data_IF_998506069967
#
_entry.id   IF_998506069967
#
_cell.length_a   1.000
_cell.length_b   1.000
_cell.length_c   1.000
_cell.angle_alpha   90.00
_cell.angle_beta   90.00
_cell.angle_gamma   90.00
#
_symmetry.space_group_name_H-M   'P 1'
#
loop_
_entity.id
_entity.type
_entity.pdbx_description
1 polymer ?
#
# COMPACT_ATOMS: atom_id res chain seq x y z
N UNK A 1 -12.65 9.02 -25.86
CA UNK A 1 -12.36 9.44 -24.70
C UNK A 1 -11.37 10.36 -24.15
N UNK A 2 -12.01 11.23 -23.99
CA UNK A 2 -10.98 12.01 -22.97
C UNK A 2 -9.85 11.66 -22.17
N UNK A 3 -8.84 11.72 -22.46
CA UNK A 3 -8.10 11.27 -21.34
C UNK A 3 -7.65 11.85 -20.17
N UNK A 4 -8.05 11.36 -19.03
CA UNK A 4 -7.63 12.13 -17.35
C UNK A 4 -6.59 12.58 -17.76
N UNK A 5 -6.48 13.64 -17.08
CA UNK A 5 -5.19 15.14 -17.34
C UNK A 5 -4.79 14.67 -16.15
N UNK A 6 -3.47 15.16 -16.62
CA UNK A 6 -2.34 14.33 -15.44
C UNK A 6 -2.34 14.74 -14.53
N UNK A 7 -2.91 16.46 -14.49
CA UNK A 7 -3.24 16.97 -13.08
C UNK A 7 -4.02 16.71 -12.50
N UNK A 8 -5.14 15.87 -12.94
CA UNK A 8 -6.03 15.07 -12.13
C UNK A 8 -5.93 14.27 -11.26
N UNK A 9 -4.79 13.38 -11.28
CA UNK A 9 -4.31 12.33 -10.23
C UNK A 9 -3.10 12.66 -9.79
N UNK A 10 -2.91 13.96 -8.91
CA UNK A 10 -1.53 14.42 -8.22
C UNK A 10 -2.06 15.18 -7.59
N UNK A 11 -1.47 14.99 -6.56
CA UNK A 11 -1.50 15.63 -5.49
C UNK A 11 -2.68 16.26 -4.44
N UNK A 12 -3.06 17.04 -3.80
CA UNK A 12 -4.75 17.36 -3.58
C UNK A 12 -5.92 17.43 -4.50
N UNK A 13 -5.38 17.24 -5.82
CA UNK A 13 -6.87 17.28 -6.94
C UNK A 13 -6.97 16.40 -6.95
N UNK A 14 -6.54 15.31 -6.45
CA UNK A 14 -7.21 13.76 -6.65
C UNK A 14 -8.51 13.57 -5.26
N UNK A 15 -8.39 14.25 -4.31
CA UNK A 15 -9.23 13.85 -3.64
C UNK A 15 -10.53 13.59 -3.71
N UNK A 16 -11.30 14.76 -4.63
CA UNK A 16 -12.52 14.48 -5.14
C UNK A 16 -13.25 13.45 -6.09
N UNK A 17 -11.96 12.61 -6.93
CA UNK A 17 -12.51 11.54 -7.29
C UNK A 17 -12.04 10.25 -7.12
N UNK A 18 -11.37 9.97 -5.52
CA UNK A 18 -11.75 9.20 -4.82
C UNK A 18 -12.77 8.28 -4.71
N UNK A 19 -13.02 7.25 -4.23
CA UNK A 19 -14.43 6.47 -4.53
C UNK A 19 -15.15 6.68 -3.26
N UNK A 20 -14.14 7.07 -2.06
CA UNK A 20 -14.31 7.69 -0.73
C UNK A 20 -12.74 8.32 -0.45
N UNK A 21 -13.08 9.42 0.35
CA UNK A 21 -12.24 9.95 1.25
C UNK A 21 -12.75 10.74 2.29
N UNK A 22 -11.48 10.13 3.40
CA UNK A 22 -12.30 9.99 4.81
C UNK A 22 -11.50 11.83 5.31
N UNK A 23 -11.71 12.26 6.64
CA UNK A 23 -11.73 13.27 6.87
C UNK A 23 -10.27 13.39 7.39
N UNK A 24 -9.53 14.99 6.74
CA UNK A 24 -8.14 15.24 7.25
C UNK A 24 -7.38 13.95 6.83
N UNK A 25 -7.68 13.64 5.25
CA UNK A 25 -6.74 12.88 4.40
C UNK A 25 -5.83 14.11 3.91
N UNK A 26 -4.45 13.90 4.20
CA UNK A 26 -3.65 14.34 3.16
C UNK A 26 -2.88 14.36 2.20
N UNK A 27 -2.82 14.24 0.82
CA UNK A 27 -1.97 14.07 -0.66
C UNK A 27 -1.27 14.72 -0.86
N UNK A 28 0.63 14.71 -0.97
CA UNK A 28 1.34 15.95 -1.05
C UNK A 28 1.27 16.08 -2.37
N UNK A 29 1.59 17.57 -2.58
CA UNK A 29 1.97 17.90 -4.07
C UNK A 29 2.43 16.89 -5.19
N UNK A 30 3.08 16.10 -5.39
CA UNK A 30 3.92 15.18 -6.30
C UNK A 30 3.64 13.78 -5.63
N UNK A 31 2.49 13.42 -5.40
CA UNK A 31 2.25 11.95 -5.03
C UNK A 31 0.78 11.75 -5.92
N UNK A 32 0.79 10.76 -6.43
CA UNK A 32 0.18 10.28 -7.84
C UNK A 32 -0.69 8.81 -7.51
N UNK A 33 -1.81 9.38 -7.73
CA UNK A 33 -2.78 7.93 -7.68
C UNK A 33 -3.57 7.81 -9.08
N UNK A 34 -3.12 7.41 -9.28
CA UNK A 34 -3.83 6.40 -10.57
C UNK A 34 -5.39 5.69 -10.76
N UNK A 35 -6.10 6.16 -11.51
CA UNK A 35 -7.58 5.38 -11.10
C UNK A 35 -8.27 5.09 -9.75
N UNK A 36 -8.61 6.75 -9.38
CA UNK A 36 -8.65 7.24 -7.78
C UNK A 36 -10.46 6.46 -8.01
N UNK A 37 -10.88 6.61 -8.90
CA UNK A 37 -12.30 6.07 -8.41
C UNK A 37 -12.43 4.74 -8.44
N UNK A 38 -11.54 3.74 -8.04
CA UNK A 38 -11.22 2.51 -7.34
C UNK A 38 -10.62 2.47 -6.19
N UNK A 39 -10.51 3.86 -5.62
CA UNK A 39 -9.30 3.79 -4.15
C UNK A 39 -10.41 4.41 -2.91
N UNK A 40 -10.62 3.93 -2.05
CA UNK A 40 -10.81 4.17 -0.58
C UNK A 40 -9.88 4.39 0.23
N UNK A 41 -9.95 5.27 0.65
CA UNK A 41 -9.23 6.08 1.41
C UNK A 41 -10.00 6.53 3.12
N UNK A 42 -9.34 6.12 4.17
CA UNK A 42 -9.98 6.58 5.36
C UNK A 42 -9.66 7.65 5.74
N UNK A 43 -9.76 7.85 7.14
CA UNK A 43 -9.65 8.88 7.81
C UNK A 43 -8.12 9.63 8.25
N UNK A 44 -7.47 10.27 8.11
CA UNK A 44 -6.18 11.03 8.79
C UNK A 44 -5.23 9.96 7.80
N UNK A 45 -5.32 9.34 6.74
CA UNK A 45 -4.49 8.89 6.08
C UNK A 45 -3.45 10.25 5.36
N UNK A 46 -1.86 9.72 5.05
CA UNK A 46 -1.08 10.60 4.64
C UNK A 46 -0.23 10.29 3.26
N UNK A 47 -0.51 10.64 2.22
CA UNK A 47 0.69 10.19 1.20
C UNK A 47 1.18 11.21 0.48
N UNK A 48 2.75 10.51 0.66
CA UNK A 48 3.99 11.70 0.91
C UNK A 48 4.36 11.90 -0.82
N UNK A 49 4.91 12.97 -0.79
CA UNK A 49 5.41 13.04 -2.36
C UNK A 49 6.45 11.93 -3.11
N UNK A 50 6.19 11.81 -4.41
CA UNK A 50 6.30 10.60 -5.33
C UNK A 50 5.63 9.29 -4.58
N UNK A 51 5.57 9.21 -3.96
CA UNK A 51 4.01 7.89 -3.85
C UNK A 51 3.34 7.85 -4.81
N UNK A 52 3.28 6.40 -5.82
CA UNK A 52 2.84 6.21 -6.65
C UNK A 52 2.22 5.05 -6.13
N UNK A 53 0.85 5.30 -6.90
CA UNK A 53 -0.51 4.30 -6.44
C UNK A 53 -1.64 4.48 -7.89
N UNK A 54 -1.50 3.01 -8.23
CA UNK A 54 -2.73 2.41 -8.87
C UNK A 54 -3.39 1.31 -8.21
N UNK A 55 -4.38 2.03 -8.63
CA UNK A 55 -6.01 1.29 -7.99
C UNK A 55 -6.57 0.07 -8.40
N UNK A 56 -6.11 0.33 -10.01
CA UNK A 56 -6.88 -0.85 -11.19
C UNK A 56 -7.87 -1.55 -10.71
N UNK A 57 -7.29 -2.72 -9.58
CA UNK A 57 -7.56 -3.64 -9.07
C UNK A 57 -8.80 -3.76 -7.93
N UNK A 58 -8.71 -2.41 -7.55
CA UNK A 58 -9.71 -1.32 -6.00
C UNK A 58 -8.99 -1.70 -4.86
N UNK A 59 -8.68 -0.18 -4.33
CA UNK A 59 -7.68 -0.38 -3.04
C UNK A 59 -8.64 0.63 -2.34
N UNK A 60 -8.47 -0.17 -1.03
CA UNK A 60 -9.12 0.21 0.18
C UNK A 60 -7.79 0.53 1.04
N UNK A 61 -7.82 1.84 2.01
CA UNK A 61 -6.81 2.05 3.26
C UNK A 61 -7.14 2.37 4.15
N UNK A 62 -6.92 1.61 5.47
CA UNK A 62 -7.36 1.88 6.50
C UNK A 62 -7.25 3.06 7.53
N UNK A 63 -7.77 3.60 8.59
CA UNK A 63 -7.61 5.35 9.33
C UNK A 63 -5.62 5.15 9.88
N UNK A 64 -5.60 6.58 9.55
CA UNK A 64 -4.26 7.02 10.25
C UNK A 64 -2.79 6.01 9.42
N UNK A 65 -3.05 5.98 8.10
CA UNK A 65 -2.34 4.77 7.75
C UNK A 65 -1.09 5.39 6.84
N UNK A 66 -0.01 5.63 6.35
CA UNK A 66 0.96 6.34 5.64
C UNK A 66 1.84 5.50 4.83
N UNK A 67 1.65 6.70 3.62
CA UNK A 67 2.85 6.04 2.19
C UNK A 67 3.67 6.86 2.28
N UNK A 68 4.77 6.84 2.83
CA UNK A 68 5.86 7.91 2.74
C UNK A 68 6.53 7.73 1.31
N UNK A 69 7.62 9.15 0.81
CA UNK A 69 8.47 9.07 -0.29
C UNK A 69 8.62 7.93 -1.17
N UNK A 70 8.38 8.08 -2.28
CA UNK A 70 8.75 7.02 -3.76
C UNK A 70 8.32 6.03 -3.41
N UNK A 71 7.04 5.47 -2.32
CA UNK A 71 6.36 4.00 -2.54
C UNK A 71 5.92 3.85 -3.63
N UNK A 72 5.36 2.57 -3.86
CA UNK A 72 4.75 2.12 -5.29
C UNK A 72 3.65 1.34 -4.85
N UNK A 73 2.73 1.63 -4.77
CA UNK A 73 1.38 0.58 -5.22
C UNK A 73 0.76 0.04 -6.31
N UNK A 74 1.48 -1.03 -6.81
CA UNK A 74 0.82 -1.65 -8.06
C UNK A 74 -0.46 -2.60 -8.25
N UNK A 75 -1.87 -1.79 -8.52
CA UNK A 75 -2.79 -2.27 -9.13
C UNK A 75 -3.12 -3.56 -9.73
N UNK A 76 -3.94 -4.05 -10.13
CA UNK A 76 -4.29 -4.81 -10.77
C UNK A 76 -5.04 -6.22 -10.16
N UNK A 77 -4.78 -6.36 -9.33
CA UNK A 77 -5.80 -7.36 -8.19
C UNK A 77 -6.18 -6.53 -6.79
N UNK A 78 -6.87 -7.05 -6.02
CA UNK A 78 -7.63 -5.81 -4.68
C UNK A 78 -6.70 -6.10 -4.11
N UNK A 79 -5.92 -4.55 -3.18
CA UNK A 79 -5.12 -4.43 -2.47
C UNK A 79 -5.93 -3.64 -0.67
N UNK A 80 -5.84 -4.47 0.43
CA UNK A 80 -6.42 -4.22 1.22
C UNK A 80 -5.30 -3.58 2.48
N UNK A 81 -5.58 -2.40 3.08
CA UNK A 81 -4.71 -2.08 4.38
C UNK A 81 -5.44 -1.56 5.08
N UNK A 82 -5.14 -2.31 6.21
CA UNK A 82 -5.91 -1.84 7.84
C UNK A 82 -5.21 -0.36 7.94
N UNK A 83 -5.87 -0.17 9.55
CA UNK A 83 -5.60 0.81 10.21
C UNK A 83 -3.59 1.25 10.68
N UNK A 84 -3.21 2.57 10.70
CA UNK A 84 -2.15 2.66 11.23
C UNK A 84 -1.22 1.76 10.33
N UNK A 85 -1.21 1.60 9.17
CA UNK A 85 -0.09 1.20 8.61
C UNK A 85 0.69 1.96 7.91
N UNK A 86 2.17 1.72 7.87
CA UNK A 86 3.38 2.26 7.79
C UNK A 86 4.04 1.71 6.72
N UNK A 87 3.28 2.44 5.33
CA UNK A 87 4.52 1.93 3.83
C UNK A 87 5.62 2.83 4.46
N UNK A 88 7.00 2.08 4.46
CA UNK A 88 8.21 3.08 4.11
C UNK A 88 8.17 3.43 2.70
N UNK A 89 9.85 4.58 3.18
CA UNK A 89 10.20 5.20 1.83
C UNK A 89 10.73 4.18 0.49
N UNK A 90 10.48 4.42 -0.59
CA UNK A 90 10.58 3.00 -1.61
C UNK A 90 9.92 1.96 -1.78
N UNK A 91 9.33 1.23 -0.45
CA UNK A 91 8.61 -0.16 -0.61
C UNK A 91 7.78 -0.46 -1.75
N UNK A 92 7.34 -1.34 -2.13
CA UNK A 92 6.63 -1.50 -3.28
C UNK A 92 5.74 -2.82 -3.04
N UNK A 93 4.07 -2.25 -3.42
CA UNK A 93 3.25 -3.52 -2.86
C UNK A 93 2.69 -4.16 -4.48
N UNK A 94 3.21 -4.94 -5.11
CA UNK A 94 3.15 -5.69 -6.31
C UNK A 94 2.10 -6.43 -6.31
N UNK A 95 1.32 -6.24 -6.95
CA UNK A 95 -0.51 -6.38 -7.23
C UNK A 95 -0.52 -8.05 -8.61
N UNK A 96 0.55 -7.29 -9.58
CA UNK A 96 0.17 -8.33 -10.85
C UNK A 96 1.51 -8.20 -11.29
N UNK A 97 2.44 -9.10 -10.62
CA UNK A 97 3.14 -9.32 -11.91
C UNK A 97 3.10 -10.08 -13.16
N UNK A 98 4.19 -9.72 -13.84
CA UNK A 98 3.85 -11.10 -15.52
C UNK A 98 4.04 -12.00 -15.29
N UNK A 99 3.21 -12.59 -15.95
CA UNK A 99 3.55 -13.95 -15.89
C UNK A 99 4.72 -14.56 -16.70
N UNK A 100 6.12 -14.88 -15.59
CA UNK A 100 6.91 -14.95 -15.86
C UNK A 100 7.36 -17.05 -16.31
N UNK A 101 6.24 -17.33 -16.28
CA UNK A 101 6.57 -18.71 -17.09
C UNK A 101 5.77 -18.20 -18.72
N UNK A 102 5.37 -17.50 -19.36
CA UNK A 102 4.71 -17.00 -20.02
C UNK A 102 5.65 -16.34 -21.09
N UNK A 103 5.34 -16.88 -22.31
CA UNK A 103 6.71 -16.53 -23.22
C UNK A 103 6.58 -14.91 -23.81
N UNK A 104 5.56 -14.34 -23.83
CA UNK A 104 6.03 -12.88 -23.83
C UNK A 104 5.16 -11.99 -22.61
N UNK A 105 5.92 -10.84 -22.58
CA UNK A 105 5.78 -10.21 -21.34
C UNK A 105 5.54 -8.56 -21.47
N UNK A 106 5.65 -8.30 -22.34
CA UNK A 106 5.64 -6.98 -23.01
C UNK A 106 3.97 -6.42 -23.67
N UNK A 107 3.62 -5.60 -22.40
CA UNK A 107 2.14 -5.20 -22.59
C UNK A 107 1.78 -4.21 -23.93
N UNK A 108 2.97 -3.95 -24.55
CA UNK A 108 2.81 -3.23 -26.12
C UNK A 108 2.47 -4.46 -27.22
N UNK A 109 2.59 -5.53 -26.51
CA UNK A 109 1.71 -6.65 -27.48
C UNK A 109 0.37 -6.39 -27.43
N UNK A 110 -0.29 -7.20 -28.42
CA UNK A 110 -1.91 -7.08 -28.21
C UNK A 110 -2.04 -8.68 -26.83
N UNK A 111 -3.22 -7.77 -26.16
CA UNK A 111 -3.46 -8.88 -24.82
C UNK A 111 -3.36 -10.13 -24.77
N UNK A 112 -3.83 -10.98 -26.32
CA UNK A 112 -3.49 -12.29 -26.25
C UNK A 112 -2.51 -12.91 -26.05
N UNK A 113 -1.28 -11.87 -26.53
CA UNK A 113 -0.09 -12.08 -26.51
C UNK A 113 0.64 -12.84 -25.58
N UNK A 114 0.16 -12.20 -23.83
CA UNK A 114 0.58 -12.04 -22.78
C UNK A 114 -0.61 -12.24 -21.52
N UNK A 115 0.45 -12.90 -20.81
CA UNK A 115 -0.43 -13.48 -19.49
C UNK A 115 -0.39 -12.47 -18.26
N UNK A 116 -1.10 -11.80 -17.04
CA UNK A 116 -0.72 -11.09 -15.66
C UNK A 116 -1.43 -11.87 -15.07
N UNK A 117 -0.53 -12.50 -14.09
CA UNK A 117 -1.05 -13.16 -12.94
C UNK A 117 -1.57 -11.97 -11.66
N UNK A 118 -2.82 -11.72 -11.30
CA UNK A 118 -3.19 -10.72 -10.57
C UNK A 118 -3.69 -11.30 -8.95
N UNK A 119 -2.92 -11.41 -7.57
CA UNK A 119 -3.12 -11.65 -6.49
C UNK A 119 -3.96 -10.92 -5.99
N UNK A 120 -4.51 -11.22 -4.79
CA UNK A 120 -5.21 -9.59 -4.04
C UNK A 120 -3.78 -9.67 -2.59
N UNK A 121 -3.38 -8.74 -2.58
CA UNK A 121 -2.66 -8.55 -1.23
C UNK A 121 -3.67 -7.76 0.00
N UNK A 122 -3.39 -8.75 1.07
CA UNK A 122 -3.80 -7.70 2.60
C UNK A 122 -2.86 -7.46 3.34
N UNK A 123 -3.00 -6.11 3.88
CA UNK A 123 -2.01 -5.91 4.80
C UNK A 123 -2.46 -5.58 6.29
N UNK A 124 -2.86 -6.17 7.50
CA UNK A 124 -3.63 -5.84 8.38
C UNK A 124 -3.29 -5.23 9.02
N UNK A 125 -3.85 -4.47 10.00
CA UNK A 125 -3.75 -2.97 10.54
C UNK A 125 -2.30 -3.10 11.70
N UNK A 126 -1.47 -1.96 12.06
CA UNK A 126 -0.38 -1.49 12.81
C UNK A 126 0.91 -2.40 11.99
N UNK A 127 0.54 -2.95 11.20
CA UNK A 127 1.52 -3.36 10.21
C UNK A 127 2.73 -2.40 9.30
N UNK A 128 4.15 -2.23 9.61
CA UNK A 128 5.49 -1.56 8.87
C UNK A 128 5.56 -2.65 8.06
N UNK A 129 5.82 -1.59 6.85
CA UNK A 129 6.50 -2.23 5.47
C UNK A 129 7.74 -1.25 5.71
N UNK A 130 9.10 -1.57 6.03
CA UNK A 130 10.07 -0.78 6.22
C UNK A 130 10.47 -0.27 4.14
N UNK A 131 11.97 0.62 4.43
CA UNK A 131 12.05 0.95 3.29
C UNK A 131 12.99 0.28 2.57
N UNK A 132 12.31 0.53 1.15
CA UNK A 132 12.55 -0.38 0.40
C UNK A 132 12.34 -2.19 -0.29
N UNK A 133 11.95 -2.74 0.99
CA UNK A 133 11.01 -3.52 0.89
C UNK A 133 9.87 -4.07 -0.24
N UNK A 134 9.80 -5.60 -0.49
CA UNK A 134 8.99 -5.36 -1.56
C UNK A 134 8.04 -7.39 -1.47
N UNK A 135 6.73 -6.15 -1.89
CA UNK A 135 5.89 -7.48 -1.22
C UNK A 135 5.18 -8.07 -2.43
N UNK A 136 4.82 -9.29 -2.63
CA UNK A 136 4.95 -10.14 -3.90
C UNK A 136 3.49 -9.90 -4.23
N UNK A 137 2.29 -10.34 -5.04
CA UNK A 137 0.93 -10.98 -4.64
C UNK A 137 0.56 -12.28 -4.08
N UNK A 138 -0.46 -12.18 -3.84
CA UNK A 138 -1.24 -13.36 -3.44
C UNK A 138 -1.23 -12.91 -1.15
N UNK A 139 0.13 -12.40 -1.15
CA UNK A 139 0.25 -12.72 0.39
C UNK A 139 -0.59 -11.57 1.44
N UNK A 140 -0.32 -12.32 2.20
CA UNK A 140 -1.27 -11.68 3.53
C UNK A 140 -0.12 -10.94 4.64
N UNK A 141 -0.10 -9.30 5.31
CA UNK A 141 0.59 -9.63 5.98
C UNK A 141 0.31 -8.96 7.63
N UNK A 142 0.45 -10.25 8.42
CA UNK A 142 -0.59 -10.11 9.75
C UNK A 142 -0.52 -8.91 10.42
N UNK A 143 -1.10 -8.71 11.30
CA UNK A 143 -1.22 -7.67 12.05
C UNK A 143 -0.04 -7.28 13.00
N UNK A 144 0.27 -6.15 13.11
CA UNK A 144 1.40 -5.69 13.76
C UNK A 144 3.04 -6.41 12.98
N UNK A 145 2.53 -7.10 12.25
CA UNK A 145 4.70 -7.47 11.74
C UNK A 145 4.93 -6.61 11.04
N UNK A 146 6.03 -6.66 11.25
CA UNK A 146 7.47 -5.73 10.51
C UNK A 146 8.17 -6.34 9.73
N UNK A 147 8.07 -5.92 8.57
CA UNK A 147 9.02 -6.27 6.99
C UNK A 147 10.12 -5.47 7.04
N UNK A 148 11.25 -5.86 7.61
CA UNK A 148 12.77 -5.20 7.23
C UNK A 148 12.87 -4.72 5.95
N UNK A 149 13.70 -3.66 6.31
CA UNK A 149 14.13 -3.03 4.91
C UNK A 149 14.36 -4.07 4.21
N UNK A 150 14.21 -3.37 2.80
CA UNK A 150 15.49 -4.60 1.68
C UNK A 150 14.65 -6.00 1.52
N UNK A 151 13.54 -6.35 2.13
CA UNK A 151 13.11 -7.16 2.40
C UNK A 151 12.14 -7.71 1.01
N UNK A 152 12.21 -9.37 0.60
CA UNK A 152 11.21 -9.62 -0.33
C UNK A 152 10.03 -10.54 0.22
N UNK A 153 8.91 -10.41 0.11
CA UNK A 153 8.20 -11.18 0.94
C UNK A 153 6.94 -11.97 0.00
N UNK A 154 7.39 -13.34 0.00
CA UNK A 154 6.64 -14.11 -1.16
C UNK A 154 5.60 -14.99 -0.56
N UNK A 155 5.37 -15.06 1.10
CA UNK A 155 4.32 -15.98 1.50
C UNK A 155 3.92 -15.19 2.47
N UNK A 156 2.50 -15.49 3.25
CA UNK A 156 2.06 -15.01 4.41
C UNK A 156 2.95 -14.70 5.61
N UNK A 157 2.82 -13.65 6.53
CA UNK A 157 3.10 -13.53 7.69
C UNK A 157 2.58 -13.47 8.63
N UNK A 158 2.61 -14.02 10.33
CA UNK A 158 2.23 -14.02 11.05
C UNK A 158 2.12 -12.70 11.82
N UNK A 159 1.18 -12.62 12.71
CA UNK A 159 1.11 -10.95 13.47
C UNK A 159 2.02 -11.04 14.52
N UNK A 160 2.37 -9.50 14.49
CA UNK A 160 3.54 -9.20 15.88
C UNK A 160 4.24 -10.24 15.49
N UNK A 161 5.42 -9.87 14.53
CA UNK A 161 6.48 -10.56 13.81
C UNK A 161 7.06 -10.49 13.37
N UNK A 162 8.41 -9.91 13.26
CA UNK A 162 9.69 -9.29 12.82
C UNK A 162 10.48 -10.04 11.79
N UNK A 163 10.40 -10.02 10.66
CA UNK A 163 10.64 -10.45 9.33
C UNK A 163 11.65 -9.59 8.76
N UNK A 164 12.35 -10.08 8.27
CA UNK A 164 14.10 -9.60 7.86
C UNK A 164 14.44 -10.46 6.57
N UNK A 165 15.17 -10.13 5.20
CA UNK A 165 15.70 -10.75 4.31
C UNK A 165 15.02 -10.78 3.42
N UNK A 166 16.34 -11.78 1.91
CA UNK A 166 15.82 -12.18 0.64
C UNK A 166 16.52 -13.86 0.96
N UNK A 167 15.83 -15.25 1.12
CA UNK A 167 14.51 -14.85 1.36
C UNK A 167 14.25 -14.95 2.25
N UNK A 168 13.01 -14.13 2.82
CA UNK A 168 12.43 -13.51 3.80
C UNK A 168 12.43 -14.37 5.20
N UNK A 169 12.76 -13.94 6.50
CA UNK A 169 12.92 -15.10 7.35
C UNK A 169 12.41 -14.41 8.95
N UNK A 170 12.12 -15.16 9.71
CA UNK A 170 11.58 -14.40 10.86
C UNK A 170 13.01 -14.46 11.75
N UNK A 171 12.90 -12.97 12.65
CA UNK A 171 14.29 -12.24 12.95
C UNK A 171 13.39 -12.22 14.68
N UNK A 172 12.57 -11.57 15.10
CA UNK A 172 12.07 -11.50 16.08
C UNK A 172 10.38 -11.34 16.22
N UNK A 173 10.01 -11.14 17.39
CA UNK A 173 8.56 -10.61 18.08
C UNK A 173 8.39 -9.04 18.10
N UNK A 174 7.57 -8.49 17.99
CA UNK A 174 7.07 -7.21 18.10
C UNK A 174 6.21 -7.28 19.43
N UNK A 175 6.21 -6.15 20.61
CA UNK A 175 5.46 -6.21 21.41
C UNK A 175 3.93 -5.62 20.92
N UNK A 176 3.10 -5.91 21.54
CA UNK A 176 2.01 -5.47 21.09
C UNK A 176 1.64 -4.52 22.19
N UNK A 177 0.46 -3.38 21.87
CA UNK A 177 -0.03 -1.99 22.28
C UNK A 177 -0.31 -2.52 23.80
N UNK A 178 -0.03 -1.89 24.89
CA UNK A 178 -0.61 -1.60 26.37
C UNK A 178 -1.99 -1.30 26.13
N UNK A 179 -3.04 -1.67 27.28
CA UNK A 179 -4.12 -1.42 27.11
C UNK A 179 -4.07 0.46 27.31
N UNK A 180 -3.33 0.84 28.32
CA UNK A 180 -3.36 2.49 27.79
C UNK A 180 -2.67 2.95 26.41
N UNK A 181 -1.63 2.68 25.89
CA UNK A 181 -1.61 2.65 24.35
C UNK A 181 -2.57 2.60 23.74
N UNK A 182 -3.45 1.58 23.55
CA UNK A 182 -4.93 1.46 22.62
C UNK A 182 -5.76 2.45 23.36
N UNK A 183 -5.93 2.56 24.52
CA UNK A 183 -6.91 4.14 25.05
C UNK A 183 -6.52 5.73 24.20
N UNK A 184 -5.11 5.72 24.33
CA UNK A 184 -4.61 6.79 24.01
C UNK A 184 -5.01 6.93 22.26
N UNK A 185 -5.06 5.93 21.54
CA UNK A 185 -4.83 5.97 20.14
C UNK A 185 -6.05 5.91 19.65
N UNK A 186 -7.15 5.59 20.68
CA UNK A 186 -8.77 5.39 20.79
C UNK A 186 -8.96 7.13 21.16
N UNK A 187 -8.40 7.70 21.54
CA UNK A 187 -8.57 8.73 22.39
C UNK A 187 -8.22 10.18 21.76
N UNK A 188 -7.47 9.95 20.93
CA UNK A 188 -6.98 10.92 19.97
C UNK A 188 -7.66 11.41 19.10
N UNK A 189 -8.18 13.25 19.24
CA UNK A 189 -8.65 13.37 18.39
C UNK A 189 -7.50 14.22 17.02
N UNK A 190 -7.15 13.25 16.28
CA UNK A 190 -5.81 13.50 15.79
C UNK A 190 -5.46 14.19 14.20
N UNK A 191 -5.84 16.04 14.69
CA UNK A 191 -5.30 16.64 13.39
C UNK A 191 -3.54 16.39 13.38
N UNK A 192 -3.00 15.65 12.53
CA UNK A 192 -1.68 15.58 12.11
C UNK A 192 -0.79 17.56 12.53
N UNK A 193 0.12 17.06 13.09
CA UNK A 193 0.84 18.16 12.83
C UNK A 193 1.73 18.87 12.44
N UNK A 194 1.41 18.25 11.14
CA UNK A 194 3.10 18.79 9.95
C UNK A 194 2.25 20.07 9.25
#
# INVERSE_FOLDING_TARGET
MEGIKYTEIMGPNVLDKLKYCGKDVKIYDLAKICNPQWAEIDDKCMIFDYAFIDARGGLKVGKCSIFAWHCLIEGGGKIEIGDRVLIGPGAKILCSPYNHQGVYVSQALPDEAFSINTESIKIENDAYICAGAVVLPGVTIGEGAVVGAKSVVNRNLKPWTIYNGNPIKKVGERDRPTGDQLKIVESMDWTPNF
#
